data_IF_796425622466
#
_entry.id   IF_796425622466
#
_cell.length_a   1.000
_cell.length_b   1.000
_cell.length_c   1.000
_cell.angle_alpha   90.00
_cell.angle_beta   90.00
_cell.angle_gamma   90.00
#
_symmetry.space_group_name_H-M   'P 1'
#
loop_
_entity.id
_entity.type
_entity.pdbx_description
1 polymer ?
#
# COMPACT_ATOMS: atom_id res chain seq x y z
N UNK A 1 2.01 -17.49 -4.62
CA UNK A 1 1.90 -16.25 -3.75
C UNK A 1 3.16 -15.51 -4.07
N UNK A 2 3.31 -14.47 -4.49
CA UNK A 2 5.24 -13.72 -4.78
C UNK A 2 5.42 -12.84 -3.49
N UNK A 3 5.98 -13.36 -2.62
CA UNK A 3 6.32 -12.10 -1.54
C UNK A 3 6.68 -11.18 -1.76
N UNK A 4 7.35 -10.72 -2.60
CA UNK A 4 8.61 -9.83 -2.93
C UNK A 4 8.88 -9.60 -4.57
N UNK A 5 8.24 -8.49 -4.76
CA UNK A 5 8.89 -7.95 -6.25
C UNK A 5 10.07 -6.90 -6.06
N UNK A 6 11.09 -7.09 -6.69
CA UNK A 6 12.61 -6.50 -6.79
C UNK A 6 12.62 -5.36 -8.16
N UNK A 7 11.44 -5.52 -8.88
CA UNK A 7 11.82 -5.11 -10.23
C UNK A 7 11.63 -3.41 -10.29
N UNK A 8 11.27 -2.67 -9.43
CA UNK A 8 11.50 -1.41 -9.17
C UNK A 8 12.28 -0.47 -8.20
N UNK A 9 12.85 1.13 -8.56
CA UNK A 9 13.64 1.53 -7.88
C UNK A 9 12.97 3.22 -7.51
N UNK A 10 12.97 3.36 -6.85
CA UNK A 10 12.77 4.99 -6.43
C UNK A 10 13.06 6.09 -8.15
N UNK A 11 14.94 5.96 -7.46
CA UNK A 11 15.54 6.48 -8.36
C UNK A 11 16.15 5.50 -9.51
N UNK A 12 16.22 6.15 -10.43
CA UNK A 12 16.23 4.87 -11.81
C UNK A 12 17.50 5.08 -12.10
N UNK A 13 18.81 6.58 -12.39
CA UNK A 13 19.80 6.96 -12.97
C UNK A 13 20.06 7.97 -11.38
N UNK A 14 21.15 7.05 -10.83
CA UNK A 14 21.44 5.71 -11.09
C UNK A 14 20.72 4.96 -10.24
N UNK A 15 20.40 3.71 -9.98
CA UNK A 15 19.18 2.75 -9.76
C UNK A 15 19.57 3.03 -7.97
N UNK A 16 18.78 3.59 -7.26
CA UNK A 16 18.83 3.55 -6.00
C UNK A 16 17.11 3.49 -5.40
N UNK A 17 17.38 3.13 -3.96
CA UNK A 17 16.31 2.61 -3.46
C UNK A 17 15.21 2.15 -4.08
N UNK A 18 15.94 0.58 -3.68
CA UNK A 18 14.67 -0.81 -3.85
C UNK A 18 13.30 -0.38 -3.50
N UNK A 19 11.95 -0.17 -4.76
CA UNK A 19 10.45 -0.44 -3.42
C UNK A 19 10.84 -1.88 -3.60
N UNK A 20 9.86 -1.85 -2.34
CA UNK A 20 9.76 -3.44 -1.69
C UNK A 20 8.22 -3.19 -1.08
N UNK A 21 7.20 -3.21 -1.61
CA UNK A 21 6.03 -3.63 -0.77
C UNK A 21 5.92 -5.09 -0.23
N UNK A 22 5.46 -4.65 0.94
CA UNK A 22 4.90 -6.01 1.62
C UNK A 22 4.49 -7.23 0.97
N UNK A 23 2.90 -6.70 -0.22
CA UNK A 23 2.29 -7.80 -0.85
C UNK A 23 2.49 -6.76 -2.08
N UNK A 24 2.61 -8.17 -3.20
CA UNK A 24 2.15 -7.97 -4.45
C UNK A 24 1.09 -8.49 -4.91
N UNK A 25 -0.07 -8.61 -5.80
CA UNK A 25 -0.83 -9.35 -6.46
C UNK A 25 -0.69 -9.14 -8.12
N UNK A 26 -0.94 -10.53 -7.92
CA UNK A 26 -0.44 -10.25 -9.82
C UNK A 26 -1.85 -10.96 -10.40
N UNK A 27 -2.05 -10.81 -11.77
CA UNK A 27 -2.94 -11.84 -12.32
C UNK A 27 -3.17 -11.72 -13.94
N UNK A 28 -2.15 -12.93 -14.67
CA UNK A 28 -1.97 -12.61 -15.75
C UNK A 28 -0.82 -12.32 -16.06
N UNK A 29 0.29 -12.17 -15.32
CA UNK A 29 1.54 -12.08 -15.00
C UNK A 29 1.89 -10.51 -14.92
N UNK A 30 0.67 -9.64 -14.71
CA UNK A 30 0.56 -8.15 -14.29
C UNK A 30 -0.19 -8.31 -13.24
N UNK A 31 0.71 -6.71 -12.35
CA UNK A 31 0.39 -6.91 -11.11
C UNK A 31 -0.69 -5.88 -11.01
N UNK A 32 -1.75 -6.23 -10.39
CA UNK A 32 -2.86 -5.86 -10.46
C UNK A 32 -3.30 -4.76 -9.04
N UNK A 33 -2.38 -5.24 -7.68
CA UNK A 33 -2.89 -4.10 -6.81
C UNK A 33 -1.51 -4.48 -5.81
N UNK A 34 -0.84 -3.27 -5.08
CA UNK A 34 0.44 -3.31 -3.92
C UNK A 34 -0.66 -3.22 -2.73
N UNK A 35 0.19 -3.99 -1.91
CA UNK A 35 -0.44 -3.72 -0.62
C UNK A 35 0.94 -3.96 0.89
N UNK A 36 0.45 -2.83 1.55
CA UNK A 36 1.73 -2.18 2.84
C UNK A 36 0.97 -2.55 3.89
N UNK A 37 1.63 -3.56 4.79
CA UNK A 37 1.70 -3.48 6.24
C UNK A 37 1.85 -2.50 7.27
N UNK A 38 0.88 -2.21 8.03
CA UNK A 38 2.05 -1.35 9.35
C UNK A 38 0.83 -2.29 10.39
N UNK A 39 2.02 -2.05 11.50
CA UNK A 39 1.74 -1.99 12.97
C UNK A 39 1.41 -1.09 14.40
N UNK A 40 0.27 -0.70 13.30
CA UNK A 40 -0.03 0.58 14.47
C UNK A 40 -2.07 0.57 13.86
N UNK A 41 -2.24 0.96 15.30
CA UNK A 41 -3.83 1.08 15.53
C UNK A 41 -4.18 2.57 15.02
N UNK A 42 -5.50 2.46 13.95
CA UNK A 42 -5.47 4.21 13.26
C UNK A 42 -7.18 4.24 13.85
N UNK A 43 -7.64 5.61 14.33
CA UNK A 43 -9.24 5.39 14.71
C UNK A 43 -9.71 7.00 13.44
N UNK A 44 -8.16 7.55 13.28
CA UNK A 44 -9.01 9.20 12.49
C UNK A 44 -8.01 8.90 11.36
N UNK A 45 -8.27 9.94 10.08
CA UNK A 45 -7.27 10.04 9.38
C UNK A 45 -5.78 10.79 9.09
N UNK A 46 -6.05 11.62 10.31
CA UNK A 46 -5.12 12.20 11.12
C UNK A 46 -3.70 11.02 11.48
N UNK A 47 -4.09 9.71 11.67
CA UNK A 47 -3.05 8.82 12.93
C UNK A 47 -2.35 8.32 11.28
N UNK A 48 -2.90 8.48 10.28
CA UNK A 48 -1.85 7.82 8.68
C UNK A 48 -0.81 8.65 8.96
N UNK A 49 0.66 7.99 8.90
CA UNK A 49 1.92 8.88 8.69
C UNK A 49 2.35 8.93 7.21
N UNK A 50 2.23 10.34 7.04
CA UNK A 50 2.12 11.39 5.97
C UNK A 50 3.23 10.49 5.06
N UNK A 51 4.16 9.69 5.83
CA UNK A 51 5.79 8.76 5.14
C UNK A 51 4.59 7.52 4.19
N UNK A 52 3.85 7.28 4.89
CA UNK A 52 3.27 5.96 4.65
C UNK A 52 2.86 6.33 3.22
N UNK A 53 1.72 7.41 3.11
CA UNK A 53 1.10 8.09 2.08
C UNK A 53 2.50 8.27 0.68
N UNK A 54 3.21 8.88 1.03
CA UNK A 54 4.56 8.79 0.05
C UNK A 54 4.54 7.60 -0.42
N UNK A 55 5.43 6.65 0.38
CA UNK A 55 5.36 5.45 0.36
C UNK A 55 4.49 4.76 -0.70
N UNK A 56 3.15 4.42 -0.66
CA UNK A 56 2.15 4.04 -1.28
C UNK A 56 2.01 4.62 -2.44
N UNK A 57 2.26 6.14 -3.09
CA UNK A 57 2.25 6.95 -3.77
C UNK A 57 3.22 6.82 -4.77
N UNK A 58 4.67 6.34 -4.14
CA UNK A 58 5.54 6.16 -5.13
C UNK A 58 5.33 4.51 -5.45
N UNK A 59 4.64 3.42 -5.00
CA UNK A 59 4.52 2.08 -5.58
C UNK A 59 3.05 2.34 -6.72
N UNK A 60 2.39 2.65 -6.18
CA UNK A 60 1.49 3.21 -7.63
C UNK A 60 2.08 3.55 -8.92
N UNK A 61 3.13 5.17 -8.76
CA UNK A 61 3.30 5.35 -9.60
C UNK A 61 4.40 4.44 -10.27
N UNK A 62 5.55 4.10 -10.05
CA UNK A 62 6.45 2.81 -10.50
C UNK A 62 6.39 1.36 -10.86
N UNK A 63 4.75 1.01 -10.28
CA UNK A 63 3.94 -0.56 -10.37
C UNK A 63 3.23 0.17 -11.71
N UNK A 64 3.05 1.30 -12.03
CA UNK A 64 1.58 1.91 -12.98
C UNK A 64 0.40 1.02 -12.76
N UNK A 65 0.16 1.22 -11.73
CA UNK A 65 -1.08 0.65 -10.88
C UNK A 65 -1.94 1.54 -10.48
N UNK A 66 -3.87 1.33 -10.20
CA UNK A 66 -4.73 1.86 -10.23
C UNK A 66 -5.34 1.90 -8.80
N UNK A 67 -4.99 0.89 -7.94
CA UNK A 67 -5.76 0.41 -6.88
C UNK A 67 -4.61 0.33 -5.14
N UNK A 68 -4.35 0.82 -4.86
CA UNK A 68 -2.96 0.74 -3.30
C UNK A 68 -4.30 0.05 -1.92
N UNK A 69 -3.59 -0.46 -0.86
CA UNK A 69 -3.89 -0.92 -0.19
C UNK A 69 -2.67 -0.49 1.62
N UNK A 70 -3.49 0.28 2.38
CA UNK A 70 -2.81 -0.08 3.44
C UNK A 70 -3.45 -0.66 4.33
N UNK A 71 -2.65 -1.76 5.23
CA UNK A 71 -3.25 -2.71 5.68
C UNK A 71 -2.58 -2.49 7.78
N UNK A 72 -4.09 -2.04 8.19
CA UNK A 72 -3.84 -1.82 9.86
C UNK A 72 -3.82 -3.54 10.74
N UNK A 73 -3.79 -3.37 11.44
CA UNK A 73 -4.38 -4.31 12.51
C UNK A 73 -5.87 -3.59 12.83
N UNK A 74 -6.58 -4.86 12.87
CA UNK A 74 -7.75 -4.18 13.71
C UNK A 74 -8.25 -3.86 15.38
N UNK A 75 -8.98 -3.67 15.49
CA UNK A 75 -9.12 -2.95 16.79
C UNK A 75 -10.43 -2.91 17.06
N UNK A 76 -11.36 -3.48 17.54
CA UNK A 76 -12.61 -4.00 17.84
C UNK A 76 -13.75 -4.16 16.38
N UNK A 77 -14.92 -3.60 16.54
CA UNK A 77 -15.98 -4.28 15.77
C UNK A 77 -15.98 -2.93 14.54
N UNK A 78 -15.81 -1.76 14.88
CA UNK A 78 -16.07 -0.57 14.37
C UNK A 78 -14.63 0.31 14.12
N UNK A 79 -14.23 0.30 12.72
CA UNK A 79 -13.45 1.08 12.29
C UNK A 79 -13.61 1.24 10.96
N UNK A 80 -13.46 2.73 11.00
CA UNK A 80 -13.49 4.20 9.87
C UNK A 80 -13.09 3.86 8.73
N UNK A 81 -13.60 3.26 7.58
CA UNK A 81 -13.28 2.48 6.20
C UNK A 81 -12.63 3.82 5.54
N UNK A 82 -11.60 4.30 5.23
CA UNK A 82 -10.37 5.18 4.58
C UNK A 82 -10.29 4.59 3.48
N UNK A 83 -10.40 5.64 2.56
CA UNK A 83 -10.83 5.88 1.43
C UNK A 83 -9.88 7.35 0.43
N UNK A 84 -8.94 7.37 -0.25
CA UNK A 84 -8.39 8.33 -0.41
C UNK A 84 -7.47 8.58 -2.44
N UNK A 85 -7.84 9.31 -2.78
CA UNK A 85 -7.60 9.06 -4.16
C UNK A 85 -6.16 10.69 -4.07
N UNK A 86 -5.05 9.74 -4.70
CA UNK A 86 -3.88 10.82 -4.76
C UNK A 86 -4.42 11.80 -6.41
N UNK A 87 -4.50 10.76 -7.38
CA UNK A 87 -5.31 11.44 -8.68
C UNK A 87 -6.34 11.03 -9.06
N UNK A 88 -6.84 10.69 -10.71
CA UNK A 88 -7.49 10.48 -10.93
C UNK A 88 -7.60 8.89 -11.93
N UNK A 89 -6.41 8.87 -11.46
CA UNK A 89 -5.47 6.93 -11.89
C UNK A 89 -5.33 6.07 -10.94
N UNK A 90 -5.66 6.88 -9.59
CA UNK A 90 -4.39 6.53 -8.24
C UNK A 90 -5.11 6.11 -6.90
N UNK A 91 -5.65 5.52 -6.16
CA UNK A 91 -6.55 4.81 -5.10
C UNK A 91 -6.01 4.09 -4.13
N UNK A 92 -6.22 4.72 -2.96
CA UNK A 92 -5.62 3.72 -1.59
C UNK A 92 -7.03 3.75 -1.13
N UNK A 93 -6.98 2.39 -0.31
CA UNK A 93 -7.67 2.22 0.73
C UNK A 93 -7.38 1.71 1.78
N UNK A 94 -7.98 1.50 2.69
CA UNK A 94 -7.54 1.30 4.09
C UNK A 94 -8.46 -0.07 3.95
N UNK A 95 -7.29 -1.03 4.82
CA UNK A 95 -8.27 -2.36 5.70
C UNK A 95 -7.37 -2.83 6.56
N UNK A 96 -8.36 -3.46 7.58
CA UNK A 96 -7.84 -3.67 8.61
C UNK A 96 -8.26 -5.69 8.41
N UNK A 97 -6.69 -6.02 9.44
CA UNK A 97 -6.79 -7.42 9.43
C UNK A 97 -6.77 -7.74 10.98
N UNK A 98 -7.67 -8.78 11.08
CA UNK A 98 -8.06 -9.29 12.24
C UNK A 98 -7.05 -10.46 12.64
N UNK A 99 -6.40 -10.00 13.62
CA UNK A 99 -5.16 -11.17 14.26
C UNK A 99 -5.33 -12.00 15.16
N UNK A 100 -6.92 -12.01 15.90
CA UNK A 100 -7.30 -12.70 16.64
C UNK A 100 -7.98 -13.76 16.63
N UNK A 101 -8.18 -13.88 14.73
CA UNK A 101 -9.16 -14.80 14.23
C UNK A 101 -8.40 -15.33 12.81
#
# INVERSE_FOLDING_TARGET
IKLQDKRHHLIEKPQKFALKPDIVMNKDDKVIRIADTKWKIIHEDKDINQADLYQMYAYGKKYNINQLYLIYPKDGENQTKFKFKYDDNLRLKVCYFDLER
#
